data_IF_080112681755
#
_entry.id   IF_080112681755
#
_cell.length_a   1.000
_cell.length_b   1.000
_cell.length_c   1.000
_cell.angle_alpha   90.00
_cell.angle_beta   90.00
_cell.angle_gamma   90.00
#
_symmetry.space_group_name_H-M   'P 1'
#
loop_
_entity.id
_entity.type
_entity.pdbx_description
1 polymer ?
#
# COMPACT_ATOMS: atom_id res chain seq x y z
N UNK A 1 -20.58 2.43 -11.16
CA UNK A 1 -20.12 0.98 -11.66
C UNK A 1 -19.13 0.71 -12.94
N UNK A 2 -17.93 -0.03 -12.66
CA UNK A 2 -17.53 -0.40 -14.01
C UNK A 2 -17.80 -1.77 -14.74
N UNK A 3 -17.84 -1.50 -15.89
CA UNK A 3 -18.35 -2.37 -16.70
C UNK A 3 -17.54 -2.47 -18.03
N UNK A 4 -16.82 -3.84 -18.58
CA UNK A 4 -16.42 -3.97 -19.27
C UNK A 4 -17.49 -4.61 -20.23
N UNK A 5 -17.59 -3.79 -21.69
CA UNK A 5 -18.41 -4.18 -22.73
C UNK A 5 -17.55 -5.80 -23.62
N UNK A 6 -18.03 -6.82 -23.94
CA UNK A 6 -17.30 -7.61 -25.36
C UNK A 6 -17.78 -6.85 -26.53
N UNK A 7 -17.04 -7.43 -27.47
CA UNK A 7 -17.19 -7.09 -28.81
C UNK A 7 -18.72 -7.36 -29.08
N UNK A 8 -19.81 -8.29 -28.84
CA UNK A 8 -20.70 -8.51 -28.87
C UNK A 8 -21.56 -7.81 -28.21
N UNK A 9 -20.98 -6.48 -27.26
CA UNK A 9 -22.03 -5.35 -26.70
C UNK A 9 -22.22 -6.19 -25.45
N UNK A 10 -22.12 -7.22 -24.87
CA UNK A 10 -22.57 -7.86 -23.66
C UNK A 10 -22.06 -6.77 -22.56
N UNK A 11 -22.11 -6.76 -21.51
CA UNK A 11 -21.93 -5.75 -20.25
C UNK A 11 -21.57 -7.43 -19.81
N UNK A 12 -20.01 -7.35 -19.07
CA UNK A 12 -19.32 -7.86 -18.13
C UNK A 12 -18.76 -7.25 -17.02
N UNK A 13 -19.43 -7.70 -15.44
CA UNK A 13 -19.13 -6.45 -14.42
C UNK A 13 -18.35 -7.55 -14.05
N UNK A 14 -17.11 -6.89 -13.56
CA UNK A 14 -15.94 -7.67 -12.75
C UNK A 14 -16.34 -7.67 -11.05
N UNK A 15 -15.75 -9.14 -10.85
CA UNK A 15 -16.41 -9.66 -9.45
C UNK A 15 -15.83 -8.44 -8.33
N UNK A 16 -14.89 -7.64 -8.35
CA UNK A 16 -14.63 -6.69 -7.40
C UNK A 16 -15.54 -5.52 -7.28
N UNK A 17 -16.33 -5.14 -8.79
CA UNK A 17 -17.38 -4.57 -8.78
C UNK A 17 -18.53 -5.19 -7.86
N UNK A 18 -18.97 -6.48 -7.51
CA UNK A 18 -19.68 -7.09 -7.68
C UNK A 18 -20.02 -7.24 -5.89
N UNK A 19 -18.41 -7.50 -5.47
CA UNK A 19 -18.11 -6.95 -3.83
C UNK A 19 -18.70 -5.79 -3.58
N UNK A 20 -17.65 -5.21 -3.83
CA UNK A 20 -18.16 -3.63 -3.97
C UNK A 20 -19.46 -3.19 -3.68
N UNK A 21 -20.42 -3.77 -4.25
CA UNK A 21 -22.02 -3.09 -4.69
C UNK A 21 -22.42 -3.72 -3.71
N UNK A 22 -22.16 -4.97 -2.84
CA UNK A 22 -22.42 -5.93 -1.81
C UNK A 22 -22.29 -5.07 -0.47
N UNK A 23 -21.35 -4.23 -0.29
CA UNK A 23 -21.18 -4.21 0.85
C UNK A 23 -19.78 -5.00 1.69
N UNK A 24 -19.27 -5.43 0.56
CA UNK A 24 -17.82 -6.52 0.86
C UNK A 24 -16.64 -5.55 0.78
N UNK A 25 -16.93 -4.77 1.78
CA UNK A 25 -15.21 -3.86 2.19
C UNK A 25 -14.42 -5.13 3.09
N UNK A 26 -14.06 -5.88 2.15
CA UNK A 26 -13.23 -6.81 2.86
C UNK A 26 -12.63 -5.79 4.21
N UNK A 27 -11.97 -6.25 5.15
CA UNK A 27 -11.79 -5.53 6.61
C UNK A 27 -10.23 -4.51 5.53
N UNK A 28 -10.24 -3.43 5.53
CA UNK A 28 -9.07 -2.66 4.74
C UNK A 28 -8.19 -2.12 6.04
N UNK A 29 -6.97 -2.38 6.13
CA UNK A 29 -5.76 -1.89 7.03
C UNK A 29 -5.45 -0.14 6.89
N UNK A 30 -4.96 0.32 7.79
CA UNK A 30 -4.91 1.74 7.67
C UNK A 30 -3.19 1.16 7.46
N UNK A 31 -2.42 1.47 6.61
CA UNK A 31 -0.97 0.85 6.70
C UNK A 31 0.21 2.03 6.72
N UNK A 32 1.32 1.57 8.00
CA UNK A 32 2.36 2.62 7.58
C UNK A 32 3.48 2.57 6.84
N UNK A 33 3.83 3.01 6.08
CA UNK A 33 5.11 2.82 5.01
C UNK A 33 6.42 3.75 5.87
N UNK A 34 7.26 3.00 6.08
CA UNK A 34 9.04 3.26 6.80
C UNK A 34 9.85 3.05 6.07
N UNK A 35 11.22 3.59 5.47
CA UNK A 35 12.46 3.72 4.86
C UNK A 35 13.53 4.29 4.99
N UNK A 36 14.44 3.66 4.74
CA UNK A 36 15.91 4.16 4.85
C UNK A 36 16.33 3.80 3.94
N UNK A 37 17.89 4.74 3.44
CA UNK A 37 18.63 4.28 2.57
C UNK A 37 19.54 3.37 2.57
N UNK A 38 20.11 3.17 4.07
CA UNK A 38 21.15 2.41 4.22
C UNK A 38 21.31 1.73 5.58
N UNK A 39 21.64 0.82 6.20
CA UNK A 39 21.61 -0.23 7.54
C UNK A 39 22.04 0.85 8.17
N UNK A 40 22.97 1.64 8.09
CA UNK A 40 23.65 2.69 8.91
C UNK A 40 22.42 3.79 9.57
N UNK A 41 21.32 3.94 8.53
CA UNK A 41 20.57 4.34 9.38
C UNK A 41 18.99 3.84 10.02
N UNK A 42 19.37 2.70 10.40
CA UNK A 42 18.62 2.00 11.10
C UNK A 42 17.88 2.64 12.69
N UNK A 43 19.12 3.48 13.31
CA UNK A 43 18.01 3.79 14.71
C UNK A 43 16.97 5.16 13.76
N UNK A 44 17.58 5.74 12.60
CA UNK A 44 15.99 6.67 12.20
C UNK A 44 14.97 5.76 11.58
N UNK A 45 15.40 4.48 11.11
CA UNK A 45 13.78 3.58 10.80
C UNK A 45 13.24 3.20 11.85
N UNK A 46 13.93 2.89 13.39
CA UNK A 46 12.99 2.58 14.48
C UNK A 46 12.29 4.07 14.95
N UNK A 47 12.83 5.33 14.86
CA UNK A 47 12.12 6.30 15.36
C UNK A 47 10.88 6.58 14.14
N UNK A 48 10.96 6.71 12.78
CA UNK A 48 10.00 6.69 12.17
C UNK A 48 9.08 5.54 12.60
N UNK A 49 8.87 4.45 12.76
CA UNK A 49 8.04 3.30 12.97
C UNK A 49 7.65 3.64 13.98
N UNK A 50 8.24 4.43 15.23
CA UNK A 50 7.26 4.57 16.65
C UNK A 50 6.13 5.52 16.20
N UNK A 51 6.27 6.76 15.36
CA UNK A 51 5.90 7.79 15.27
C UNK A 51 4.83 7.13 13.89
N UNK A 52 4.86 6.64 13.56
CA UNK A 52 3.80 5.82 12.72
C UNK A 52 2.51 4.85 13.68
N UNK A 53 3.60 4.02 14.20
CA UNK A 53 2.83 3.76 15.80
C UNK A 53 1.76 4.36 16.18
N UNK A 54 2.32 5.42 16.30
CA UNK A 54 1.26 6.49 17.63
C UNK A 54 0.14 7.28 16.45
N UNK A 55 0.49 7.22 15.18
CA UNK A 55 -0.72 7.96 14.15
C UNK A 55 -1.83 7.16 14.15
N UNK A 56 -1.87 5.41 14.74
CA UNK A 56 -2.89 4.80 14.34
C UNK A 56 -3.11 3.76 13.41
N UNK A 57 -1.89 3.93 13.34
CA UNK A 57 -1.82 2.45 12.07
C UNK A 57 -1.59 1.30 12.53
N UNK A 58 -2.37 0.17 11.58
CA UNK A 58 -2.33 -1.07 12.05
C UNK A 58 -1.65 -1.46 11.89
N UNK A 59 -1.02 -1.45 11.18
CA UNK A 59 0.92 -2.64 10.77
C UNK A 59 1.42 -1.43 9.87
N UNK A 60 3.11 -1.62 10.46
CA UNK A 60 4.03 -1.05 9.65
C UNK A 60 4.71 -1.82 8.93
N UNK A 61 4.97 -1.44 7.82
CA UNK A 61 6.09 -1.64 6.44
C UNK A 61 7.20 -1.12 6.52
N UNK A 62 8.44 -1.69 6.37
CA UNK A 62 9.59 -1.15 6.73
C UNK A 62 10.41 -1.80 5.36
N UNK A 63 11.39 -1.00 4.88
CA UNK A 63 12.42 -1.37 3.69
C UNK A 63 13.74 -0.69 4.03
N UNK A 64 15.05 -0.97 3.83
CA UNK A 64 16.11 -0.61 3.70
C UNK A 64 16.68 -0.61 2.31
N UNK A 65 17.16 1.05 1.63
CA UNK A 65 17.60 0.72 0.16
C UNK A 65 17.14 1.92 -0.58
N UNK A 66 17.36 2.20 -1.29
CA UNK A 66 17.16 3.46 -3.07
C UNK A 66 16.34 3.58 -2.23
N UNK A 67 15.22 4.73 -2.71
CA UNK A 67 14.17 4.97 -3.40
C UNK A 67 14.00 4.70 -4.81
N UNK A 68 15.15 4.66 -5.43
CA UNK A 68 14.86 3.97 -6.79
C UNK A 68 14.83 2.48 -7.12
N UNK A 69 14.96 1.71 -6.16
CA UNK A 69 14.90 0.45 -6.10
C UNK A 69 13.42 -0.23 -5.76
N UNK A 70 12.64 -0.42 -7.15
CA UNK A 70 11.97 -0.94 -7.03
C UNK A 70 10.87 -2.51 -6.61
N UNK A 71 12.67 -3.02 -6.34
CA UNK A 71 12.33 -4.72 -6.23
C UNK A 71 12.61 -4.87 -4.27
N UNK A 72 12.30 -3.48 -3.86
CA UNK A 72 12.71 -3.47 -2.37
C UNK A 72 11.41 -4.71 -1.66
N UNK A 73 11.15 -5.64 -0.63
CA UNK A 73 10.09 -6.25 -0.55
C UNK A 73 8.99 -5.97 -0.05
N UNK A 74 9.76 -4.91 1.48
CA UNK A 74 8.21 -3.85 1.70
C UNK A 74 7.27 -3.30 0.97
N UNK A 75 8.10 -2.70 -0.18
CA UNK A 75 7.23 -1.92 -1.27
C UNK A 75 6.34 -2.74 -2.18
N UNK A 76 7.15 -3.96 -2.69
CA UNK A 76 6.00 -4.85 -3.73
C UNK A 76 5.60 -5.63 -2.95
N UNK A 77 5.77 -5.82 -1.50
CA UNK A 77 4.02 -6.72 -0.46
C UNK A 77 3.53 -5.26 -0.18
N UNK A 78 3.30 -4.06 0.03
CA UNK A 78 2.09 -3.04 0.49
C UNK A 78 1.76 -2.80 -1.16
N UNK A 79 2.32 -2.81 -2.17
CA UNK A 79 1.59 -2.97 -3.74
C UNK A 79 0.66 -3.90 -3.89
N UNK A 80 1.20 -4.97 -3.65
CA UNK A 80 0.37 -6.24 -3.91
C UNK A 80 -1.26 -5.69 -2.89
N UNK A 81 -1.02 -5.42 -1.60
CA UNK A 81 -2.30 -5.14 -0.58
C UNK A 81 -2.99 -4.17 -1.35
N UNK A 82 -2.27 -3.48 -1.98
CA UNK A 82 -3.33 -1.90 -2.63
C UNK A 82 -3.50 -2.35 -3.61
N UNK A 83 -3.09 -3.32 -4.16
CA UNK A 83 -3.46 -4.73 -5.80
C UNK A 83 -5.22 -5.25 -5.41
N UNK A 84 -4.57 -5.72 -3.75
CA UNK A 84 -5.85 -6.61 -3.50
C UNK A 84 -7.54 -5.97 -2.87
N UNK A 85 -7.23 -4.20 -2.94
CA UNK A 85 -8.14 -3.97 -2.31
C UNK A 85 -7.92 -3.77 -0.58
N UNK A 86 -6.98 -4.29 0.10
CA UNK A 86 -7.02 -4.47 1.18
C UNK A 86 -6.46 -3.44 1.79
N UNK A 87 -5.96 -2.29 1.77
CA UNK A 87 -5.86 -1.05 2.17
C UNK A 87 -6.41 -0.11 1.84
N UNK A 88 -7.19 0.85 3.05
CA UNK A 88 -7.91 1.95 2.88
C UNK A 88 -6.62 3.21 2.48
N UNK A 89 -5.61 3.04 3.72
CA UNK A 89 -4.95 4.07 3.46
C UNK A 89 -3.45 3.61 3.98
N UNK A 90 -2.08 4.86 3.05
CA UNK A 90 -1.20 4.52 3.22
C UNK A 90 -0.40 5.94 4.37
N UNK A 91 0.06 5.78 5.15
CA UNK A 91 0.56 6.72 5.87
C UNK A 91 2.29 6.22 5.77
N UNK A 92 2.66 7.93 5.60
CA UNK A 92 4.40 7.79 5.13
C UNK A 92 4.54 9.31 6.27
N UNK A 93 5.86 8.84 6.63
CA UNK A 93 6.24 10.56 7.36
C UNK A 93 6.89 11.42 6.03
N UNK A 94 7.62 11.04 5.46
CA UNK A 94 7.89 11.87 4.43
C UNK A 94 7.89 11.08 2.74
N UNK A 95 7.55 12.31 2.17
CA UNK A 95 7.29 12.17 0.61
C UNK A 95 7.79 11.68 -0.29
N UNK A 96 9.45 11.17 -0.20
CA UNK A 96 10.15 10.37 -0.66
C UNK A 96 10.90 8.90 -0.51
N UNK A 97 9.82 8.50 0.79
CA UNK A 97 9.83 7.00 1.46
C UNK A 97 9.04 6.27 0.08
N UNK A 98 7.96 6.18 -0.36
CA UNK A 98 7.39 5.63 -1.72
C UNK A 98 8.80 5.24 -2.86
N UNK A 99 8.63 6.48 -3.44
CA UNK A 99 10.08 6.35 -4.71
C UNK A 99 10.41 7.83 -4.64
N UNK A 100 11.93 7.93 -5.43
CA UNK A 100 12.09 9.07 -5.51
C UNK A 100 12.15 9.24 -6.99
N UNK A 101 11.76 10.37 -7.28
CA UNK A 101 11.99 11.10 -9.14
C UNK A 101 13.22 12.01 -8.53
#
# INVERSE_FOLDING_TARGET
>A
MRVVRTPGGRRRIPESEIRRLQGEKGIRSIIGYARVSSNTQKDDLKRQVEYLRQSGVQEVITDIGSGLNEKRKGFLRLLERVLHNEVDKVVILYEDRLTRF
#
